data_IF_763559866182
#
_entry.id   IF_763559866182
#
_cell.length_a   1.000
_cell.length_b   1.000
_cell.length_c   1.000
_cell.angle_alpha   90.00
_cell.angle_beta   90.00
_cell.angle_gamma   90.00
#
_symmetry.space_group_name_H-M   'P 1'
#
loop_
_entity.id
_entity.type
_entity.pdbx_description
1 polymer ?
#
# COMPACT_ATOMS: atom_id res chain seq x y z
N UNK A 1 -9.85 7.97 20.45
CA UNK A 1 -9.97 7.08 19.72
C UNK A 1 -9.37 7.34 18.12
N UNK A 2 -8.76 5.78 17.56
CA UNK A 2 -7.76 5.99 15.91
C UNK A 2 -8.80 5.15 15.06
N UNK A 3 -9.10 5.40 13.92
CA UNK A 3 -9.42 4.41 12.67
C UNK A 3 -8.25 3.98 12.53
N UNK A 4 -8.28 3.19 11.70
CA UNK A 4 -7.60 1.50 11.07
C UNK A 4 -7.76 0.97 10.09
N UNK A 5 -7.80 1.13 8.72
CA UNK A 5 -7.52 0.76 7.61
C UNK A 5 -7.10 -0.32 6.92
N UNK A 6 -6.98 -1.67 6.85
CA UNK A 6 -6.07 -2.96 7.03
C UNK A 6 -6.08 -3.59 5.51
N UNK A 7 -5.88 -4.14 4.92
CA UNK A 7 -5.67 -4.44 3.97
C UNK A 7 -4.73 -5.73 3.87
N UNK A 8 -4.81 -7.02 3.21
CA UNK A 8 -3.90 -8.30 3.22
C UNK A 8 -3.16 -7.79 2.13
N UNK A 9 -1.86 -8.11 1.95
CA UNK A 9 -1.12 -7.97 0.80
C UNK A 9 -0.84 -8.09 -0.23
N UNK A 10 -2.17 -9.03 -0.39
CA UNK A 10 -2.45 -9.65 -1.92
C UNK A 10 -3.10 -7.94 -2.31
N UNK A 11 -3.46 -7.72 -1.80
CA UNK A 11 -4.97 -6.53 -2.51
C UNK A 11 -3.79 -5.19 -3.04
N UNK A 12 -2.65 -5.29 -2.48
CA UNK A 12 -2.05 -4.14 -2.95
C UNK A 12 -2.09 -3.81 -4.43
N UNK A 13 -2.33 -4.56 -5.34
CA UNK A 13 -2.90 -4.23 -6.55
C UNK A 13 -3.84 -3.39 -6.87
N UNK A 14 -4.95 -3.50 -6.43
CA UNK A 14 -6.36 -3.04 -6.12
C UNK A 14 -5.87 -1.41 -5.36
N UNK A 15 -5.09 -1.73 -4.63
CA UNK A 15 -4.25 -0.34 -3.69
C UNK A 15 -3.62 0.52 -4.64
N UNK A 16 -3.68 0.66 -6.14
CA UNK A 16 -3.08 1.32 -6.49
C UNK A 16 -1.12 1.57 -6.05
N UNK A 17 -0.77 0.36 -5.28
CA UNK A 17 0.44 0.61 -4.80
C UNK A 17 1.86 0.99 -5.86
N UNK A 18 2.66 2.01 -5.59
CA UNK A 18 3.67 1.98 -6.85
C UNK A 18 4.64 1.03 -6.83
N UNK A 19 5.14 0.55 -7.35
CA UNK A 19 6.57 -0.10 -7.61
C UNK A 19 7.40 0.01 -7.21
N UNK A 20 8.23 -0.92 -5.88
CA UNK A 20 9.04 -0.88 -5.37
C UNK A 20 9.29 0.33 -3.95
N UNK A 21 7.79 0.89 -3.97
CA UNK A 21 7.55 1.63 -2.75
C UNK A 21 6.65 0.86 -1.79
N UNK A 22 6.26 1.49 -0.62
CA UNK A 22 5.73 1.36 0.19
C UNK A 22 4.50 2.22 0.49
N UNK A 23 4.62 2.94 -1.02
CA UNK A 23 3.02 4.05 -0.91
C UNK A 23 2.75 3.70 -2.31
N UNK A 24 0.87 3.65 -1.84
CA UNK A 24 -0.20 4.03 -2.81
C UNK A 24 0.07 5.46 -3.49
N UNK A 25 -0.38 5.15 -4.92
CA UNK A 25 -0.86 6.22 -5.61
C UNK A 25 -1.65 7.34 -5.36
N UNK A 26 -2.89 6.04 -4.86
CA UNK A 26 -4.45 6.66 -4.55
C UNK A 26 -4.02 7.60 -2.94
N UNK A 27 -4.58 8.55 -2.99
CA UNK A 27 -4.86 9.14 -1.48
C UNK A 27 -6.43 8.72 -0.65
N UNK A 28 -6.00 7.88 0.25
CA UNK A 28 -6.51 7.40 1.37
C UNK A 28 -6.95 8.26 2.37
N UNK A 29 -6.20 9.78 2.85
CA UNK A 29 -6.98 10.23 3.33
C UNK A 29 -8.23 10.76 3.62
N UNK A 30 -9.09 11.12 4.46
CA UNK A 30 -10.22 11.11 4.33
C UNK A 30 -10.87 10.32 3.67
N UNK A 31 -10.61 9.35 3.39
CA UNK A 31 -11.63 7.90 2.12
C UNK A 31 -13.06 7.70 2.84
N UNK A 32 -13.25 8.09 4.21
CA UNK A 32 -15.20 8.28 4.49
C UNK A 32 -15.91 9.20 4.16
N UNK A 33 -15.03 10.27 3.68
CA UNK A 33 -15.70 11.32 2.91
C UNK A 33 -16.25 11.62 1.71
N UNK A 34 -15.12 11.08 1.07
CA UNK A 34 -15.24 10.77 -0.21
C UNK A 34 -13.65 10.38 -0.95
N UNK A 35 -13.65 9.02 -1.83
CA UNK A 35 -12.49 8.70 -2.20
C UNK A 35 -12.70 8.64 -3.48
N UNK A 36 -11.58 8.58 -4.22
CA UNK A 36 -11.76 9.03 -6.20
C UNK A 36 -11.60 7.95 -7.05
N UNK A 37 -12.98 7.53 -6.38
CA UNK A 37 -13.24 5.88 -7.10
C UNK A 37 -13.31 6.36 -8.87
N UNK A 38 -13.39 7.48 -9.55
CA UNK A 38 -13.45 7.84 -10.66
C UNK A 38 -11.72 7.46 -11.42
N UNK A 39 -10.72 8.07 -10.62
CA UNK A 39 -9.39 7.85 -11.63
C UNK A 39 -9.25 6.53 -10.48
N UNK A 40 -9.49 5.69 -9.47
CA UNK A 40 -9.24 4.43 -9.03
C UNK A 40 -10.13 3.40 -8.44
N UNK A 41 -10.93 2.97 -9.64
CA UNK A 41 -11.78 2.28 -9.76
C UNK A 41 -11.50 0.72 -8.88
N UNK A 42 -10.44 0.45 -9.15
CA UNK A 42 -10.15 -0.90 -8.66
C UNK A 42 -9.97 -1.35 -7.08
N UNK A 43 -10.39 -0.36 -6.58
CA UNK A 43 -10.34 0.18 -4.94
C UNK A 43 -11.53 -0.48 -4.58
N UNK A 44 -12.37 -0.39 -5.07
CA UNK A 44 -14.39 -0.98 -5.18
C UNK A 44 -14.17 -1.65 -4.63
N UNK A 45 -12.93 -3.04 -5.37
CA UNK A 45 -13.08 -4.57 -5.42
C UNK A 45 -11.80 -5.44 -4.34
N UNK A 46 -11.51 -3.92 -3.63
CA UNK A 46 -10.32 -4.48 -2.11
C UNK A 46 -10.80 -4.69 -1.39
N UNK A 47 -10.25 -5.33 -0.66
CA UNK A 47 -11.13 -5.89 0.30
C UNK A 47 -10.36 -5.99 1.90
N UNK A 48 -10.67 -5.21 2.48
CA UNK A 48 -9.72 -4.79 3.68
C UNK A 48 -10.73 -5.14 5.19
N UNK A 49 -10.19 -4.35 6.02
CA UNK A 49 -10.74 -4.64 7.21
C UNK A 49 -11.09 -3.02 7.84
N UNK A 50 -11.96 -2.64 8.67
CA UNK A 50 -11.89 -0.83 9.29
C UNK A 50 -11.95 -1.68 10.73
N UNK A 51 -11.13 -1.07 11.71
CA UNK A 51 -11.34 -1.11 13.32
C UNK A 51 -11.10 0.16 13.70
N UNK A 52 -12.17 0.59 15.08
CA UNK A 52 -11.79 2.07 15.34
C UNK A 52 -11.12 1.70 17.01
N UNK A 53 -10.02 1.57 17.27
CA UNK A 53 -9.10 1.51 18.27
C UNK A 53 -9.39 2.53 19.63
N UNK A 54 -9.84 1.59 20.58
CA UNK A 54 -10.10 2.53 22.22
C UNK A 54 -8.76 2.76 22.85
N UNK A 55 -9.16 3.11 24.16
CA UNK A 55 -8.10 3.68 24.93
C UNK A 55 -7.78 1.58 25.84
N UNK A 56 -6.51 1.39 25.50
CA UNK A 56 -6.04 -0.02 25.75
C UNK A 56 -5.95 -0.71 25.06
N UNK A 57 -6.74 -0.89 23.52
CA UNK A 57 -6.82 -1.60 22.47
C UNK A 57 -5.52 -1.75 22.25
N UNK A 58 -5.16 -3.20 21.78
CA UNK A 58 -4.10 -3.40 20.98
C UNK A 58 -4.52 -4.27 19.83
N UNK A 59 -3.83 -3.63 18.30
CA UNK A 59 -4.17 -4.01 17.19
C UNK A 59 -2.97 -4.40 16.80
N UNK A 60 -2.91 -6.36 16.50
CA UNK A 60 -1.72 -6.88 15.82
C UNK A 60 -2.23 -6.99 13.94
N UNK A 61 -0.92 -6.43 13.64
CA UNK A 61 -0.95 -6.36 12.20
C UNK A 61 0.15 -7.04 11.64
N UNK A 62 -0.22 -8.28 10.69
CA UNK A 62 0.83 -9.17 10.02
C UNK A 62 2.00 -8.26 9.20
N UNK A 63 3.26 -8.81 9.10
CA UNK A 63 4.19 -8.47 8.31
C UNK A 63 3.57 -8.25 6.07
N UNK A 64 3.64 -7.14 5.99
CA UNK A 64 3.19 -6.88 4.36
C UNK A 64 1.54 -6.22 4.60
N UNK A 65 1.14 -6.23 5.95
CA UNK A 65 -0.84 -5.54 6.07
C UNK A 65 -0.15 -4.05 5.52
N UNK A 66 -1.53 -3.62 4.41
CA UNK A 66 -1.44 -2.54 4.18
C UNK A 66 -2.06 -1.75 5.25
N UNK A 67 -1.62 -0.49 5.50
CA UNK A 67 -2.61 0.16 6.57
C UNK A 67 -2.42 1.62 6.34
N UNK A 68 -3.87 2.34 6.42
CA UNK A 68 -4.00 3.81 6.69
C UNK A 68 -4.36 3.92 8.24
N UNK A 69 -4.41 5.21 8.86
CA UNK A 69 -4.34 5.47 10.19
C UNK A 69 -4.69 6.74 10.36
N UNK A 70 -5.53 7.01 10.86
CA UNK A 70 -6.16 8.37 11.00
C UNK A 70 -6.55 8.85 12.54
N UNK A 71 -6.47 9.50 13.18
CA UNK A 71 -6.89 9.89 14.73
C UNK A 71 -8.15 10.57 14.29
N UNK A 72 -9.38 10.02 15.30
CA UNK A 72 -10.37 10.62 15.22
C UNK A 72 -10.77 11.61 16.36
N UNK A 73 -9.93 11.00 17.39
CA UNK A 73 -9.52 12.06 18.65
C UNK A 73 -8.32 12.60 18.72
N UNK A 74 -8.05 13.50 19.51
CA UNK A 74 -6.35 14.31 20.01
C UNK A 74 -5.72 13.17 20.53
N UNK A 75 -4.82 12.74 20.63
CA UNK A 75 -3.85 11.18 21.78
C UNK A 75 -2.93 10.69 21.09
N UNK A 76 -2.28 10.03 21.39
CA UNK A 76 -1.03 8.97 21.05
C UNK A 76 -0.88 7.63 20.61
N UNK A 77 -0.37 7.12 19.77
CA UNK A 77 -0.42 5.34 19.88
C UNK A 77 0.83 4.79 20.06
N UNK A 78 1.30 3.97 20.44
CA UNK A 78 2.62 3.02 20.31
C UNK A 78 2.71 2.22 19.36
N UNK A 79 3.44 2.13 18.38
CA UNK A 79 3.72 0.72 17.59
C UNK A 79 4.94 -0.28 17.93
N UNK A 80 4.72 -1.43 18.48
CA UNK A 80 6.07 -2.16 18.04
C UNK A 80 6.07 -2.89 17.10
N UNK A 81 7.59 -2.61 16.51
CA UNK A 81 8.06 -3.75 15.86
C UNK A 81 9.01 -4.85 16.19
N UNK A 82 8.45 -5.82 16.14
CA UNK A 82 9.86 -7.26 15.85
C UNK A 82 9.94 -7.53 14.08
N UNK A 83 11.27 -8.14 14.19
CA UNK A 83 11.45 -8.24 13.09
C UNK A 83 11.82 -9.50 12.78
N UNK A 84 10.86 -10.17 11.97
CA UNK A 84 10.87 -11.75 11.84
C UNK A 84 12.53 -12.18 11.30
N UNK A 85 12.73 -13.14 11.77
CA UNK A 85 13.80 -14.12 12.13
C UNK A 85 14.73 -14.52 10.93
N UNK A 86 13.72 -14.81 9.91
CA UNK A 86 14.07 -15.62 8.53
C UNK A 86 15.21 -14.98 7.72
N UNK A 87 16.17 -16.16 7.45
CA UNK A 87 17.40 -16.11 6.67
C UNK A 87 17.25 -15.62 5.49
N UNK A 88 16.16 -16.72 4.86
CA UNK A 88 16.39 -16.88 3.31
C UNK A 88 15.55 -15.80 2.95
N UNK A 89 15.01 -14.47 3.34
CA UNK A 89 14.75 -13.31 2.54
C UNK A 89 15.84 -12.62 2.27
N UNK A 90 16.82 -12.67 2.99
CA UNK A 90 18.15 -11.68 3.11
C UNK A 90 18.84 -11.24 1.69
N UNK A 91 18.76 -12.32 0.79
CA UNK A 91 19.31 -12.29 -0.34
C UNK A 91 18.74 -11.07 -1.34
N UNK A 92 17.26 -11.66 -1.53
CA UNK A 92 16.42 -11.18 -1.97
C UNK A 92 15.93 -9.51 -1.38
N UNK A 93 15.98 -9.93 -0.54
CA UNK A 93 15.64 -7.98 0.12
C UNK A 93 16.84 -7.37 -0.15
N UNK A 94 18.34 -7.87 0.51
CA UNK A 94 19.38 -6.70 -0.28
C UNK A 94 19.52 -6.49 -1.62
N UNK A 95 18.97 -7.42 -2.64
CA UNK A 95 19.07 -6.98 -4.19
C UNK A 95 17.53 -5.53 -4.14
N UNK A 96 16.72 -5.84 -3.60
CA UNK A 96 15.52 -4.66 -3.28
C UNK A 96 15.92 -4.00 -3.04
N UNK A 97 17.15 -3.54 -1.95
CA UNK A 97 17.29 -2.73 -0.59
C UNK A 97 18.64 -1.93 -1.79
N UNK A 98 19.38 -2.55 -2.20
CA UNK A 98 20.51 -1.45 -2.93
C UNK A 98 20.45 -1.69 -3.97
N UNK A 99 20.02 -2.68 -5.03
CA UNK A 99 19.72 -2.57 -6.33
C UNK A 99 18.78 -1.91 -7.05
N UNK A 100 17.80 -1.85 -6.57
CA UNK A 100 16.25 -1.60 -7.13
C UNK A 100 16.08 -0.12 -6.86
N UNK A 101 16.72 0.11 -5.48
CA UNK A 101 16.42 1.59 -4.82
C UNK A 101 17.70 2.56 -5.61
N UNK A 102 18.86 1.97 -5.85
CA UNK A 102 20.08 2.70 -6.62
C UNK A 102 19.48 3.00 -8.24
N UNK A 103 18.80 1.65 -8.62
CA UNK A 103 18.10 2.06 -9.89
C UNK A 103 17.19 3.12 -10.16
N UNK A 104 16.41 3.27 -8.43
CA UNK A 104 15.28 4.08 -8.84
C UNK A 104 15.49 5.39 -8.82
N UNK A 105 16.94 5.83 -7.64
CA UNK A 105 17.82 7.43 -7.03
C UNK A 105 18.21 7.76 -8.34
N UNK A 106 18.25 6.80 -9.30
CA UNK A 106 19.26 7.61 -10.91
C UNK A 106 18.38 7.46 -11.75
N UNK A 107 17.49 6.85 -11.89
CA UNK A 107 16.54 7.21 -13.05
C UNK A 107 15.25 8.76 -12.66
N UNK A 108 15.16 8.46 -11.48
CA UNK A 108 14.69 9.35 -10.58
C UNK A 108 15.69 11.06 -11.18
N UNK A 109 16.68 10.96 -10.90
CA UNK A 109 17.51 11.99 -11.17
C UNK A 109 17.45 12.41 -12.63
N UNK A 110 17.90 10.88 -13.56
CA UNK A 110 18.09 11.57 -14.84
C UNK A 110 17.09 11.36 -16.22
N UNK A 111 16.01 10.88 -15.61
CA UNK A 111 14.45 10.73 -16.42
C UNK A 111 12.94 10.68 -15.59
N UNK A 112 12.77 11.80 -14.90
CA UNK A 112 11.96 11.97 -13.75
C UNK A 112 10.40 11.76 -14.48
N UNK A 113 10.14 12.77 -15.41
CA UNK A 113 8.75 12.38 -16.35
C UNK A 113 8.71 10.89 -16.57
N UNK A 114 9.46 10.55 -17.33
CA UNK A 114 9.65 9.73 -18.05
C UNK A 114 9.38 8.28 -16.58
N UNK A 115 10.07 8.16 -15.75
CA UNK A 115 9.96 7.29 -14.93
C UNK A 115 8.70 7.19 -14.41
N UNK A 116 7.83 8.57 -13.53
CA UNK A 116 7.25 8.34 -12.89
C UNK A 116 6.61 8.37 -14.12
N UNK A 117 5.87 8.10 -15.32
CA UNK A 117 4.87 8.01 -16.25
C UNK A 117 5.39 6.68 -16.72
N UNK A 118 6.17 5.78 -16.43
CA UNK A 118 6.02 4.33 -16.90
C UNK A 118 5.54 3.81 -15.50
N UNK A 119 6.05 4.12 -14.19
CA UNK A 119 5.28 3.51 -13.21
C UNK A 119 4.02 3.60 -12.92
N UNK A 120 3.00 4.65 -13.16
CA UNK A 120 2.05 4.94 -13.58
C UNK A 120 1.50 4.13 -14.15
N UNK A 121 1.56 3.99 -15.46
CA UNK A 121 1.48 2.64 -16.52
C UNK A 121 1.55 1.43 -16.08
N UNK A 122 2.37 1.09 -15.19
CA UNK A 122 2.50 0.16 -14.46
C UNK A 122 1.51 -0.58 -13.42
N UNK A 123 1.34 0.87 -12.44
CA UNK A 123 0.26 0.64 -11.60
C UNK A 123 -0.86 0.19 -12.34
N UNK A 124 -1.46 1.10 -13.21
CA UNK A 124 -2.74 1.12 -13.76
C UNK A 124 -2.39 0.12 -14.21
N UNK A 125 -1.94 -0.78 -15.20
CA UNK A 125 -2.04 -2.20 -15.77
C UNK A 125 -2.44 -3.17 -14.49
N UNK A 126 -1.39 -2.87 -13.86
CA UNK A 126 -1.93 -3.89 -12.13
C UNK A 126 -3.64 -4.04 -12.29
N UNK A 127 -3.62 -2.60 -11.80
CA UNK A 127 -5.06 -2.88 -11.04
C UNK A 127 -6.01 -2.36 -11.94
N UNK A 128 -5.56 -2.94 -13.75
CA UNK A 128 -6.98 -3.17 -14.52
C UNK A 128 -6.69 -4.59 -14.43
N UNK A 129 -5.50 -5.45 -14.54
CA UNK A 129 -5.75 -7.01 -14.68
C UNK A 129 -6.95 -7.64 -13.26
N UNK A 130 -6.53 -6.93 -12.26
CA UNK A 130 -7.31 -7.37 -10.99
C UNK A 130 -8.48 -6.66 -11.38
N UNK A 131 -8.62 -5.90 -11.66
CA UNK A 131 -10.43 -5.48 -12.06
C UNK A 131 -10.70 -6.96 -13.73
N UNK A 132 -10.51 -6.82 -14.45
CA UNK A 132 -10.73 -7.80 -15.67
C UNK A 132 -10.83 -9.33 -14.83
N UNK A 133 -9.65 -9.57 -13.75
CA UNK A 133 -10.18 -11.14 -13.07
C UNK A 133 -11.10 -10.91 -12.40
N UNK A 134 -12.06 -9.91 -11.73
CA UNK A 134 -13.09 -9.97 -10.90
C UNK A 134 -14.24 -9.56 -11.70
N UNK A 135 -14.31 -9.34 -13.11
CA UNK A 135 -15.42 -9.41 -14.10
C UNK A 135 -15.29 -10.88 -14.66
N UNK A 136 -14.43 -11.56 -15.18
CA UNK A 136 -14.27 -12.56 -14.82
C UNK A 136 -15.14 -13.82 -14.44
N UNK A 137 -15.12 -13.80 -13.18
CA UNK A 137 -15.89 -14.26 -12.35
C UNK A 137 -17.12 -14.42 -11.81
N UNK A 138 -18.00 -14.07 -12.65
CA UNK A 138 -19.61 -14.09 -13.25
C UNK A 138 -20.07 -14.09 -15.11
#
# INVERSE_FOLDING_TARGET
>A
RKRVLLFPFDEQYKLYRKPWEVLSVANYANYTDGFDYGNFPAVKLAKGYEVILEHGDTLYMPAGYWHHMEYLDAGFAMSLRAMQSSLGGKLNGLWKLFGMRGIDTLMKKTAPEWWYNHKKKKVCQNAAREMALAGNKF
#
